data_IF_386671731246
#
_entry.id   IF_386671731246
#
_cell.length_a   1.000
_cell.length_b   1.000
_cell.length_c   1.000
_cell.angle_alpha   90.00
_cell.angle_beta   90.00
_cell.angle_gamma   90.00
#
_symmetry.space_group_name_H-M   'P 1'
#
loop_
_entity.id
_entity.type
_entity.pdbx_description
1 polymer ?
#
# COMPACT_ATOMS: atom_id res chain seq x y z
N UNK A 1 -0.58 -13.68 8.07
CA UNK A 1 1.10 -14.20 8.65
C UNK A 1 1.07 -12.52 9.33
N UNK A 2 1.62 -12.26 10.99
CA UNK A 2 1.58 -10.91 11.59
C UNK A 2 2.99 -10.92 11.42
N UNK A 3 3.36 -9.72 12.05
CA UNK A 3 5.23 -9.12 12.06
C UNK A 3 5.30 -8.02 12.26
N UNK A 4 6.29 -7.05 12.07
CA UNK A 4 6.69 -5.62 11.81
C UNK A 4 6.19 -4.71 11.19
N UNK A 5 5.58 -3.89 11.33
CA UNK A 5 5.33 -2.94 10.38
C UNK A 5 6.39 -2.11 9.56
N UNK A 6 6.22 -1.26 8.65
CA UNK A 6 6.73 -0.31 7.74
C UNK A 6 8.01 0.68 8.00
N UNK A 7 7.94 1.14 9.42
CA UNK A 7 8.78 1.72 10.44
C UNK A 7 9.20 1.27 11.28
N UNK A 8 10.81 0.46 11.01
CA UNK A 8 11.24 -0.20 11.99
C UNK A 8 11.74 0.56 13.03
N UNK A 9 12.96 1.61 12.90
CA UNK A 9 13.62 2.16 13.74
C UNK A 9 13.30 3.70 13.25
N UNK A 10 12.70 4.68 14.11
CA UNK A 10 13.38 6.00 13.68
C UNK A 10 14.41 6.79 12.58
N UNK A 11 15.84 6.49 12.76
CA UNK A 11 16.81 6.77 12.21
C UNK A 11 16.82 5.98 11.10
N UNK A 12 16.05 5.03 10.61
CA UNK A 12 15.86 5.16 9.00
C UNK A 12 14.72 4.92 8.24
N UNK A 13 14.02 6.20 8.77
CA UNK A 13 13.22 6.75 8.54
C UNK A 13 13.54 7.44 6.58
N UNK A 14 13.08 6.37 6.00
CA UNK A 14 13.36 7.07 4.21
C UNK A 14 12.17 7.85 4.03
N UNK A 15 11.78 9.19 4.31
CA UNK A 15 10.79 9.51 4.13
C UNK A 15 10.32 10.13 1.99
N UNK A 16 9.39 10.04 2.20
CA UNK A 16 9.00 9.89 0.58
C UNK A 16 8.29 11.63 0.23
N UNK A 17 8.94 12.13 -0.19
CA UNK A 17 8.53 13.72 -0.81
C UNK A 17 9.03 14.17 -1.63
N UNK A 18 8.85 13.95 -3.07
CA UNK A 18 9.65 14.41 -4.04
C UNK A 18 9.55 15.56 -4.63
N UNK A 19 9.37 16.81 -3.70
CA UNK A 19 9.50 17.95 -3.82
C UNK A 19 10.88 18.64 -2.70
N UNK A 20 11.13 17.71 -1.71
CA UNK A 20 12.66 17.77 -0.99
C UNK A 20 13.74 17.06 -1.81
N UNK A 21 14.59 17.20 -0.89
CA UNK A 21 15.55 16.53 -1.23
C UNK A 21 15.61 15.03 -0.43
N UNK A 22 16.39 14.10 -0.88
CA UNK A 22 16.15 12.31 -0.66
C UNK A 22 16.83 12.90 0.79
N UNK A 23 16.37 12.27 1.73
CA UNK A 23 16.60 11.81 3.21
C UNK A 23 18.13 11.67 3.58
N UNK A 24 19.19 12.36 4.20
CA UNK A 24 20.42 11.32 4.60
C UNK A 24 20.32 10.34 5.84
N UNK A 25 19.98 9.58 5.90
CA UNK A 25 20.28 8.68 6.49
C UNK A 25 21.38 8.89 8.27
N UNK A 26 21.04 8.65 9.40
CA UNK A 26 21.89 9.00 10.71
C UNK A 26 22.61 7.94 10.70
N UNK A 27 23.96 8.22 11.11
CA UNK A 27 25.11 7.04 11.26
C UNK A 27 24.90 6.15 12.54
N UNK A 28 23.68 6.44 13.05
CA UNK A 28 23.64 5.39 14.35
C UNK A 28 22.09 4.41 13.63
N UNK A 29 22.07 4.59 11.97
CA UNK A 29 20.36 3.55 11.30
C UNK A 29 21.00 2.66 11.90
N UNK A 30 22.39 1.74 10.87
CA UNK A 30 22.94 0.60 11.10
C UNK A 30 22.51 0.04 12.22
N UNK A 31 23.22 0.41 13.49
CA UNK A 31 23.13 -0.19 14.81
C UNK A 31 21.94 -0.36 15.75
N UNK A 32 21.21 0.43 14.97
CA UNK A 32 19.65 0.86 15.59
C UNK A 32 18.63 -0.20 15.26
N UNK A 33 18.99 -0.48 13.51
CA UNK A 33 17.95 -1.53 12.86
C UNK A 33 18.78 -2.30 12.91
N UNK A 34 19.98 -2.92 13.39
CA UNK A 34 20.22 -4.39 13.44
C UNK A 34 19.95 -4.84 14.67
N UNK A 35 19.49 -4.19 15.50
CA UNK A 35 19.19 -4.41 16.73
C UNK A 35 17.44 -4.85 17.06
N UNK A 36 17.19 -4.35 16.17
CA UNK A 36 16.09 -4.91 15.77
C UNK A 36 15.32 -5.91 14.80
N UNK A 37 16.28 -5.78 13.91
CA UNK A 37 16.30 -7.07 12.46
C UNK A 37 16.63 -8.16 13.38
N UNK A 38 17.70 -8.47 14.26
CA UNK A 38 18.19 -9.61 14.86
C UNK A 38 17.04 -9.62 16.08
N UNK A 39 16.50 -8.80 16.61
CA UNK A 39 15.06 -9.31 17.26
C UNK A 39 14.43 -9.92 16.49
N UNK A 40 13.85 -9.38 15.24
CA UNK A 40 12.36 -9.63 14.63
C UNK A 40 13.03 -11.63 14.12
N UNK A 41 14.09 -11.46 13.07
CA UNK A 41 14.84 -12.79 12.86
C UNK A 41 15.06 -13.79 13.93
N UNK A 42 15.44 -13.72 15.40
CA UNK A 42 15.23 -14.88 15.93
C UNK A 42 13.89 -15.04 16.76
N UNK A 43 13.23 -13.91 16.76
CA UNK A 43 11.68 -14.26 17.03
C UNK A 43 11.24 -15.16 15.77
N UNK A 44 11.56 -15.21 15.01
CA UNK A 44 10.96 -15.51 13.50
C UNK A 44 9.31 -14.52 13.24
N UNK A 45 9.86 -13.63 13.12
CA UNK A 45 8.35 -12.59 12.99
C UNK A 45 8.78 -11.82 11.75
N UNK A 46 7.78 -12.55 10.01
CA UNK A 46 7.73 -11.42 9.14
C UNK A 46 8.01 -9.90 9.36
N UNK A 47 9.19 -9.25 8.77
CA UNK A 47 9.19 -7.61 8.87
C UNK A 47 9.06 -7.12 7.65
N UNK A 48 8.52 -5.85 7.36
CA UNK A 48 9.00 -4.84 5.72
C UNK A 48 9.56 -3.82 6.39
N UNK A 49 9.66 -3.19 5.19
CA UNK A 49 10.46 -1.90 5.37
C UNK A 49 10.35 -0.71 4.67
N UNK A 50 10.03 0.59 4.89
CA UNK A 50 10.22 1.34 4.16
C UNK A 50 10.88 2.11 3.29
N UNK A 51 11.52 1.92 2.35
CA UNK A 51 12.45 1.85 1.22
C UNK A 51 11.92 2.60 -0.33
N UNK A 52 12.01 4.14 -0.24
CA UNK A 52 11.78 4.43 -1.52
C UNK A 52 13.36 4.59 -2.14
N UNK A 53 14.56 4.68 -1.88
CA UNK A 53 15.72 5.40 -2.40
C UNK A 53 16.64 4.21 -2.50
N UNK A 54 17.61 4.15 -3.13
CA UNK A 54 18.42 2.84 -3.52
C UNK A 54 19.88 3.12 -2.39
N UNK A 55 19.93 4.68 -2.30
CA UNK A 55 20.80 4.84 -1.02
C UNK A 55 20.48 4.18 0.25
N UNK A 56 19.46 3.97 0.50
CA UNK A 56 18.81 3.85 1.73
C UNK A 56 18.94 2.38 2.01
N UNK A 57 18.35 1.79 0.33
CA UNK A 57 18.16 0.32 0.65
C UNK A 57 19.48 -0.83 0.47
N UNK A 58 20.74 0.08 -0.21
CA UNK A 58 21.74 -0.33 -0.51
C UNK A 58 22.10 -0.44 1.57
N UNK A 59 22.07 0.66 2.25
CA UNK A 59 22.37 0.48 4.05
C UNK A 59 21.55 -0.11 4.79
N UNK A 60 20.35 -0.35 4.20
CA UNK A 60 19.51 -1.48 5.10
C UNK A 60 19.54 -2.99 4.96
N UNK A 61 20.61 -3.15 3.29
CA UNK A 61 20.88 -4.26 3.06
C UNK A 61 22.00 -4.65 3.42
N UNK A 62 22.45 -4.18 3.62
CA UNK A 62 23.99 -4.15 4.60
C UNK A 62 23.59 -4.61 5.72
N UNK A 63 22.89 -4.03 6.82
CA UNK A 63 22.35 -4.54 8.17
C UNK A 63 21.10 -6.01 7.89
N UNK A 64 20.78 -6.53 6.92
CA UNK A 64 20.20 -7.36 6.22
C UNK A 64 21.36 -8.98 6.31
N UNK A 65 22.13 -8.77 5.39
CA UNK A 65 23.19 -9.31 5.46
C UNK A 65 23.87 -9.88 6.35
N UNK A 66 24.05 -8.88 6.85
CA UNK A 66 24.95 -8.80 8.67
C UNK A 66 24.31 -9.55 9.44
N UNK A 67 23.14 -9.09 9.47
CA UNK A 67 22.10 -10.40 10.64
C UNK A 67 21.87 -11.70 9.92
N UNK A 68 21.62 -11.63 8.63
CA UNK A 68 21.88 -13.06 8.14
C UNK A 68 22.50 -13.74 8.32
N UNK A 69 24.11 -13.44 8.51
CA UNK A 69 25.09 -14.29 8.42
C UNK A 69 25.67 -14.74 9.84
N UNK A 70 25.03 -14.00 10.98
CA UNK A 70 24.81 -14.41 12.18
C UNK A 70 23.52 -15.28 12.62
N UNK A 71 22.51 -14.86 12.46
CA UNK A 71 20.86 -15.61 12.26
C UNK A 71 20.27 -16.10 10.92
N UNK A 72 20.82 -16.97 10.15
CA UNK A 72 20.24 -17.31 8.86
C UNK A 72 18.49 -16.60 8.84
N UNK A 73 18.25 -15.85 7.83
CA UNK A 73 16.54 -15.93 7.22
C UNK A 73 15.95 -17.17 7.00
N UNK A 74 16.46 -17.90 6.58
CA UNK A 74 16.34 -19.43 6.16
C UNK A 74 14.36 -19.35 5.99
N UNK A 75 13.89 -18.81 5.26
CA UNK A 75 12.77 -18.77 4.81
C UNK A 75 11.71 -17.74 5.78
N UNK A 76 12.46 -16.80 6.57
CA UNK A 76 11.88 -15.98 6.93
C UNK A 76 11.44 -14.78 5.98
N UNK A 77 9.90 -14.19 6.00
CA UNK A 77 9.51 -13.66 5.06
C UNK A 77 9.62 -12.19 5.85
N UNK A 78 10.34 -11.55 4.15
CA UNK A 78 10.47 -10.28 4.74
C UNK A 78 10.71 -9.04 3.47
N UNK A 79 10.13 -7.90 3.59
CA UNK A 79 10.25 -7.13 1.89
C UNK A 79 10.43 -5.96 2.28
N UNK A 80 10.77 -5.11 1.02
CA UNK A 80 10.69 -3.57 1.33
C UNK A 80 9.39 -3.12 0.26
N UNK A 81 8.86 -1.93 0.94
CA UNK A 81 7.79 -1.09 0.24
C UNK A 81 8.60 -0.08 -0.50
N UNK A 82 7.67 0.29 -1.23
CA UNK A 82 8.25 1.67 -2.81
C UNK A 82 9.13 1.04 -3.59
N UNK A 83 10.43 0.86 -3.19
CA UNK A 83 11.28 1.05 -3.89
C UNK A 83 11.73 1.13 -5.25
N UNK A 84 11.43 3.14 -5.32
CA UNK A 84 11.06 3.51 -6.45
C UNK A 84 12.10 4.12 -6.82
N UNK A 85 13.71 4.10 -6.70
CA UNK A 85 14.90 4.10 -7.00
C UNK A 85 16.10 2.89 -7.21
N UNK A 86 15.46 1.60 -6.87
CA UNK A 86 16.03 0.93 -6.30
C UNK A 86 16.67 0.52 -7.89
N UNK A 87 18.66 -0.13 -7.17
CA UNK A 87 19.46 -0.96 -8.46
C UNK A 87 19.19 -1.55 -8.62
N UNK A 88 19.70 -2.29 -9.64
CA UNK A 88 20.19 -3.39 -9.74
C UNK A 88 21.13 -4.41 -9.22
N UNK A 89 21.94 -3.86 -8.65
CA UNK A 89 22.58 -4.66 -7.57
C UNK A 89 22.21 -4.61 -6.29
N UNK A 90 21.06 -3.66 -5.68
CA UNK A 90 19.82 -3.72 -4.81
C UNK A 90 18.82 -4.98 -4.74
N UNK A 91 18.73 -5.60 -6.39
CA UNK A 91 17.20 -6.05 -6.79
C UNK A 91 18.31 -7.49 -6.38
N UNK A 92 19.57 -7.29 -6.80
CA UNK A 92 20.12 -8.65 -6.88
C UNK A 92 20.32 -9.09 -5.62
N UNK A 93 20.32 -8.62 -4.95
CA UNK A 93 20.92 -8.91 -3.38
C UNK A 93 19.95 -9.06 -2.56
N UNK A 94 18.54 -8.21 -2.71
CA UNK A 94 17.23 -8.72 -2.27
C UNK A 94 17.02 -10.59 -3.15
N UNK A 95 16.90 -10.55 -4.09
CA UNK A 95 16.94 -11.50 -4.29
C UNK A 95 17.67 -13.02 -3.75
N UNK A 96 19.11 -13.04 -3.47
CA UNK A 96 19.84 -13.75 -3.10
C UNK A 96 19.35 -13.74 -1.65
N UNK A 97 19.32 -12.82 -0.96
CA UNK A 97 18.38 -12.96 0.82
C UNK A 97 16.94 -13.55 0.66
N UNK A 98 16.39 -13.94 -0.48
CA UNK A 98 14.91 -14.45 -0.34
C UNK A 98 14.22 -13.49 -0.15
N UNK A 99 13.95 -12.08 -0.29
CA UNK A 99 13.07 -11.03 0.11
C UNK A 99 12.05 -10.46 -1.41
N UNK A 100 11.17 -9.75 -0.95
CA UNK A 100 10.08 -9.56 -1.70
C UNK A 100 10.30 -7.75 -2.11
N UNK A 101 10.05 -7.21 -2.82
CA UNK A 101 9.27 -6.15 -3.01
C UNK A 101 7.87 -5.25 -3.23
N UNK A 102 7.24 -4.78 -2.51
CA UNK A 102 5.91 -4.50 -2.94
C UNK A 102 5.90 -3.13 -3.18
N UNK A 103 5.04 -2.56 -4.74
CA UNK A 103 5.28 -0.96 -5.47
C UNK A 103 4.05 -0.87 -5.26
N UNK A 104 4.00 0.13 -4.99
CA UNK A 104 2.61 1.66 -4.98
C UNK A 104 2.60 2.39 -5.94
N UNK A 105 1.61 3.09 -6.05
CA UNK A 105 1.01 3.73 -7.24
C UNK A 105 1.14 5.00 -6.95
N UNK A 106 2.36 5.12 -5.87
CA UNK A 106 2.71 7.21 -5.80
C UNK A 106 3.25 7.57 -6.84
N UNK A 107 3.91 6.96 -8.22
CA UNK A 107 4.06 7.77 -8.86
C UNK A 107 2.93 8.37 -10.33
N UNK A 108 1.89 7.46 -9.57
CA UNK A 108 0.35 8.06 -10.47
C UNK A 108 -0.15 9.37 -9.79
N UNK A 109 0.46 9.74 -8.79
CA UNK A 109 0.35 11.24 -8.42
C UNK A 109 1.19 12.22 -7.61
N UNK A 110 2.87 11.48 -8.20
CA UNK A 110 3.66 12.38 -7.78
C UNK A 110 4.86 12.19 -8.87
N UNK A 111 4.23 11.84 -10.27
CA UNK A 111 5.66 11.18 -11.06
C UNK A 111 5.96 12.63 -11.94
N UNK A 112 4.90 14.12 -11.95
CA UNK A 112 5.10 15.14 -12.42
C UNK A 112 6.82 15.51 -11.36
N UNK A 113 6.47 15.74 -9.74
CA UNK A 113 7.07 15.91 -9.00
C UNK A 113 8.66 15.20 -8.92
N UNK A 114 8.54 13.87 -9.19
CA UNK A 114 9.43 13.35 -9.44
C UNK A 114 10.63 13.54 -10.77
N UNK A 115 9.61 13.94 -11.72
CA UNK A 115 10.81 14.42 -13.16
C UNK A 115 11.29 15.42 -12.62
N UNK A 116 10.22 16.41 -12.19
CA UNK A 116 10.96 17.65 -11.71
C UNK A 116 12.44 17.77 -11.21
N UNK A 117 12.17 17.23 -10.02
CA UNK A 117 13.01 16.40 -9.50
C UNK A 117 14.64 15.75 -10.23
N UNK A 118 14.51 15.20 -10.49
CA UNK A 118 15.23 13.78 -10.82
C UNK A 118 15.39 13.93 -12.55
N UNK A 119 14.52 14.07 -13.50
CA UNK A 119 14.36 13.85 -14.80
C UNK A 119 13.53 12.78 -15.16
N UNK A 120 13.33 12.91 -16.73
CA UNK A 120 12.46 12.55 -17.02
C UNK A 120 12.86 10.91 -17.27
N UNK A 121 14.25 10.64 -17.47
CA UNK A 121 15.26 9.60 -17.78
C UNK A 121 15.11 8.35 -16.27
N UNK A 122 15.36 9.41 -15.26
CA UNK A 122 14.91 8.60 -14.12
C UNK A 122 13.70 7.91 -14.06
N UNK A 123 12.66 8.71 -14.16
CA UNK A 123 11.18 8.72 -14.13
C UNK A 123 10.66 7.04 -14.72
N UNK A 124 11.44 6.72 -15.97
CA UNK A 124 11.15 5.82 -16.83
C UNK A 124 11.46 4.30 -15.87
N UNK A 125 12.85 4.74 -14.84
CA UNK A 125 12.83 3.54 -14.49
C UNK A 125 12.47 2.93 -13.01
N UNK A 126 10.95 4.07 -12.75
CA UNK A 126 10.96 4.20 -11.29
C UNK A 126 9.50 3.50 -10.84
N UNK A 127 9.27 2.62 -10.17
CA UNK A 127 10.40 1.76 -9.77
C UNK A 127 10.23 0.65 -10.87
N UNK A 128 11.59 0.10 -11.19
CA UNK A 128 11.83 -1.32 -12.42
C UNK A 128 10.78 -2.23 -12.52
N UNK A 129 9.83 -2.39 -12.62
CA UNK A 129 8.87 -3.35 -11.80
C UNK A 129 8.99 -4.23 -12.88
N UNK A 130 9.27 -4.63 -14.32
CA UNK A 130 9.77 -5.78 -15.06
C UNK A 130 11.45 -6.05 -14.84
N UNK A 131 11.86 -5.43 -14.26
CA UNK A 131 13.69 -6.06 -13.68
C UNK A 131 13.40 -7.11 -12.56
N UNK A 132 12.62 -6.78 -11.71
CA UNK A 132 12.21 -7.20 -10.44
C UNK A 132 11.77 -8.76 -10.83
N UNK A 133 10.50 -8.90 -11.62
CA UNK A 133 9.88 -9.46 -11.71
C UNK A 133 11.02 -10.72 -12.91
N UNK A 134 12.20 -10.28 -13.29
CA UNK A 134 12.60 -11.14 -14.62
C UNK A 134 13.61 -11.70 -13.40
N UNK A 135 14.33 -11.01 -12.79
CA UNK A 135 14.91 -11.70 -11.36
C UNK A 135 14.52 -12.61 -10.60
N UNK A 136 12.62 -12.69 -10.89
CA UNK A 136 12.02 -13.62 -10.28
C UNK A 136 11.97 -13.33 -8.47
N UNK A 137 11.79 -12.32 -8.22
CA UNK A 137 11.70 -11.42 -7.14
C UNK A 137 10.28 -11.29 -6.91
N UNK A 138 9.72 -11.69 -5.86
CA UNK A 138 8.14 -11.19 -5.17
C UNK A 138 7.66 -10.25 -5.32
N UNK A 139 7.07 -9.83 -6.23
CA UNK A 139 6.41 -8.81 -5.90
C UNK A 139 4.96 -8.48 -6.44
N UNK A 140 4.54 -7.67 -4.92
CA UNK A 140 3.29 -7.06 -5.16
C UNK A 140 2.87 -5.86 -5.07
N UNK A 141 1.59 -5.54 -5.79
CA UNK A 141 1.33 -4.02 -6.06
C UNK A 141 0.28 -3.67 -4.92
N UNK A 142 0.29 -2.25 -4.44
CA UNK A 142 -0.94 -1.53 -3.73
C UNK A 142 -0.54 -0.32 -3.93
N UNK A 143 -1.64 0.40 -3.14
CA UNK A 143 -1.86 1.92 -2.82
C UNK A 143 -1.02 2.35 -1.86
N UNK A 144 -0.83 2.07 -0.39
CA UNK A 144 -0.68 2.22 0.77
C UNK A 144 -1.36 3.68 0.76
N UNK A 145 -2.60 3.56 0.34
CA UNK A 145 -4.01 4.85 0.72
C UNK A 145 -4.14 5.52 1.60
N UNK A 146 -4.33 6.55 2.12
CA UNK A 146 -4.56 7.41 3.22
C UNK A 146 -3.00 8.22 3.19
N UNK A 147 -2.18 8.11 2.91
CA UNK A 147 -0.73 8.81 3.14
C UNK A 147 -0.41 8.61 1.53
N UNK A 148 0.13 8.53 0.81
CA UNK A 148 0.60 8.36 -0.49
C UNK A 148 -0.44 8.48 -1.39
N UNK A 149 -1.36 8.05 -1.89
CA UNK A 149 -2.22 7.39 -2.64
C UNK A 149 -3.77 7.26 -2.67
N UNK A 150 -5.04 7.06 -3.50
CA UNK A 150 -6.13 6.91 -3.03
C UNK A 150 -5.99 5.28 -3.06
N UNK A 151 -7.26 5.28 -2.08
CA UNK A 151 -7.81 3.77 -2.11
C UNK A 151 -8.35 3.05 -3.37
N UNK A 152 -8.50 3.49 -4.43
CA UNK A 152 -8.64 2.89 -5.56
C UNK A 152 -7.78 2.15 -6.36
N UNK A 153 -8.06 0.47 -6.38
CA UNK A 153 -7.39 -0.20 -6.82
C UNK A 153 -6.86 -0.01 -8.45
N UNK A 154 -7.64 0.85 -8.83
CA UNK A 154 -8.36 1.05 -10.88
C UNK A 154 -7.32 2.20 -11.17
N UNK A 155 -6.52 2.73 -10.01
CA UNK A 155 -5.80 4.37 -10.86
C UNK A 155 -4.43 2.94 -10.38
N UNK A 156 -3.99 2.21 -9.74
CA UNK A 156 -2.86 1.58 -9.69
C UNK A 156 -2.56 0.66 -10.85
N UNK A 157 -3.58 0.30 -11.10
CA UNK A 157 -3.85 -0.64 -12.36
C UNK A 157 -3.45 0.41 -13.63
N UNK A 158 -4.54 1.47 -13.63
CA UNK A 158 -4.05 2.24 -14.72
C UNK A 158 -2.51 2.79 -14.77
N UNK A 159 -2.02 3.02 -13.87
CA UNK A 159 -0.81 3.40 -14.09
C UNK A 159 0.24 2.42 -14.09
N UNK A 160 0.41 1.53 -13.56
CA UNK A 160 1.14 0.07 -13.93
C UNK A 160 0.99 -0.07 -15.65
N UNK A 161 -0.28 -0.19 -16.46
CA UNK A 161 -0.24 -0.73 -17.64
C UNK A 161 -0.15 0.94 -18.85
N UNK A 162 -0.80 2.37 -18.61
CA UNK A 162 -0.76 3.51 -19.00
C UNK A 162 0.72 3.98 -19.16
N UNK A 163 1.43 3.48 -17.84
CA UNK A 163 2.45 4.48 -17.81
C UNK A 163 2.53 5.16 -17.44
N UNK A 164 1.20 6.22 -17.08
CA UNK A 164 1.19 7.75 -17.08
C UNK A 164 0.69 7.94 -15.40
N UNK A 165 0.79 9.25 -15.03
CA UNK A 165 0.51 10.01 -13.98
C UNK A 165 -1.22 9.94 -14.34
N UNK A 166 -1.74 10.28 -13.35
CA UNK A 166 -3.21 10.70 -13.31
C UNK A 166 -3.06 12.39 -14.17
N UNK A 167 -2.23 12.63 -13.85
CA UNK A 167 -2.46 14.31 -14.94
C UNK A 167 -2.02 14.20 -15.90
N UNK A 168 -1.54 13.09 -16.67
CA UNK A 168 -1.44 12.88 -17.97
C UNK A 168 -0.11 12.70 -18.21
N UNK A 169 0.52 12.99 -17.51
CA UNK A 169 2.42 12.84 -17.81
C UNK A 169 2.54 11.39 -18.37
N UNK A 170 3.13 11.15 -19.26
CA UNK A 170 3.72 9.86 -19.58
C UNK A 170 5.32 9.35 -18.98
N UNK A 171 5.46 8.93 -18.14
CA UNK A 171 6.62 8.41 -17.64
C UNK A 171 7.23 7.25 -17.89
N UNK A 172 6.34 6.11 -18.29
CA UNK A 172 7.32 4.92 -18.70
C UNK A 172 7.21 4.88 -20.41
N UNK A 173 8.08 4.79 -20.91
CA UNK A 173 8.57 3.61 -22.61
C UNK A 173 7.48 2.67 -22.53
N UNK A 174 7.10 2.38 -23.67
CA UNK A 174 6.23 1.30 -24.13
C UNK A 174 6.86 -0.14 -22.99
N UNK A 175 8.52 -0.48 -23.17
CA UNK A 175 8.72 -1.44 -22.42
C UNK A 175 9.26 -1.47 -21.02
N UNK A 176 8.55 -0.80 -20.38
CA UNK A 176 7.98 -0.61 -19.16
C UNK A 176 6.51 -0.41 -18.40
N UNK A 177 5.70 -0.46 -19.55
CA UNK A 177 4.20 -0.37 -18.98
C UNK A 177 4.08 -1.85 -18.77
N UNK A 178 3.16 -2.45 -18.42
CA UNK A 178 3.01 -3.55 -17.79
C UNK A 178 1.78 -4.13 -18.43
N UNK A 179 1.60 -5.50 -19.09
CA UNK A 179 0.24 -6.14 -19.58
C UNK A 179 -0.49 -5.67 -18.77
N UNK A 180 -2.09 -5.89 -18.75
CA UNK A 180 -2.76 -6.03 -18.06
C UNK A 180 -3.32 -7.10 -17.21
N UNK A 181 -2.82 -8.28 -17.63
CA UNK A 181 -2.85 -9.35 -16.76
C UNK A 181 -1.72 -9.10 -15.97
N UNK A 182 -0.75 -8.95 -15.75
CA UNK A 182 0.62 -8.93 -15.10
C UNK A 182 0.18 -7.63 -14.49
N UNK A 183 0.14 -6.92 -14.44
CA UNK A 183 -1.15 -6.10 -13.41
C UNK A 183 -1.70 -6.68 -12.40
N UNK A 184 -2.66 -7.13 -13.11
CA UNK A 184 -3.93 -7.75 -11.99
C UNK A 184 -3.05 -9.17 -11.47
N UNK A 185 -2.19 -9.70 -11.72
CA UNK A 185 -1.80 -10.43 -10.82
C UNK A 185 -0.98 -10.12 -10.01
N UNK A 186 0.18 -8.69 -10.42
CA UNK A 186 0.51 -8.50 -8.93
C UNK A 186 0.09 -8.03 -7.90
N UNK A 187 -1.47 -7.35 -8.38
CA UNK A 187 -2.26 -6.89 -7.75
C UNK A 187 -3.35 -7.80 -6.79
N UNK A 188 -2.91 -9.02 -7.41
CA UNK A 188 -3.77 -10.29 -6.46
C UNK A 188 -2.97 -10.97 -5.95
N UNK A 189 -2.81 -12.48 -6.84
CA UNK A 189 -2.14 -13.36 -6.52
C UNK A 189 -0.72 -13.11 -6.22
N UNK A 190 0.18 -12.38 -7.04
CA UNK A 190 1.50 -11.11 -5.92
C UNK A 190 1.65 -10.83 -4.58
N UNK A 191 0.19 -10.07 -3.99
CA UNK A 191 0.13 -9.55 -3.40
C UNK A 191 -0.46 -10.65 -2.04
N UNK A 192 -0.95 -11.22 -2.01
CA UNK A 192 -0.78 -12.85 -1.28
C UNK A 192 0.09 -13.56 -1.40
N UNK A 193 1.72 -13.13 -1.83
CA UNK A 193 2.78 -13.36 -0.85
C UNK A 193 3.21 -13.07 0.30
N UNK A 194 2.96 -11.60 0.35
CA UNK A 194 2.85 -10.68 1.26
C UNK A 194 2.16 -10.87 2.66
N UNK A 195 0.60 -11.67 2.74
CA UNK A 195 0.28 -11.81 3.63
C UNK A 195 0.76 -13.25 4.58
N UNK A 196 1.37 -14.26 3.13
CA UNK A 196 1.01 -15.35 3.69
C UNK A 196 -0.27 -16.46 3.18
N UNK A 197 -0.75 -15.83 2.27
CA UNK A 197 -2.28 -16.64 1.76
C UNK A 197 -1.77 -17.08 0.36
N UNK A 198 -0.57 -17.71 -0.29
CA UNK A 198 -0.78 -17.89 -1.74
C UNK A 198 -1.28 -19.48 -1.92
N UNK A 199 -1.71 -19.24 -2.61
CA UNK A 199 -2.96 -20.79 -3.03
C UNK A 199 -4.19 -20.81 -1.96
N UNK A 200 -4.75 -19.74 -1.07
CA UNK A 200 -5.22 -19.49 -0.55
C UNK A 200 -6.95 -18.46 -1.00
N UNK A 201 -5.55 -17.48 -1.88
CA UNK A 201 -6.46 -16.16 -2.48
C UNK A 201 -5.87 -15.68 -3.50
N UNK A 202 -6.36 -14.40 -4.14
CA UNK A 202 -5.69 -13.87 -5.20
C UNK A 202 -5.45 -14.67 -6.82
N UNK A 203 -6.76 -15.62 -6.52
CA UNK A 203 -6.78 -16.17 -8.15
C UNK A 203 -8.39 -16.95 -7.98
N UNK A 204 -8.68 -16.73 -8.92
CA UNK A 204 -10.51 -17.39 -9.83
C UNK A 204 -10.04 -19.23 -9.95
N UNK A 205 -9.46 -20.06 -8.49
CA UNK A 205 -9.25 -21.45 -8.73
C UNK A 205 -10.33 -22.05 -7.64
N UNK A 206 -10.51 -23.23 -7.67
CA UNK A 206 -10.93 -24.70 -7.05
C UNK A 206 -9.62 -24.64 -6.23
N UNK A 207 -10.80 -24.41 -4.31
CA UNK A 207 -9.92 -24.65 -3.40
C UNK A 207 -9.33 -23.23 -3.03
N UNK A 208 -9.89 -22.01 -3.55
CA UNK A 208 -8.98 -20.66 -3.36
C UNK A 208 -10.42 -19.93 -2.30
N UNK A 209 -10.72 -18.81 -1.72
CA UNK A 209 -11.85 -18.24 -1.11
C UNK A 209 -12.21 -17.18 -2.46
N UNK A 210 -13.54 -17.37 -2.77
CA UNK A 210 -14.51 -16.91 -3.32
C UNK A 210 -14.48 -15.24 -3.41
N UNK A 211 -13.25 -14.48 -3.47
CA UNK A 211 -12.61 -13.74 -2.85
C UNK A 211 -13.29 -12.79 -4.45
N UNK A 212 -14.36 -12.14 -4.89
CA UNK A 212 -14.88 -11.80 -6.60
C UNK A 212 -15.42 -10.37 -6.84
N UNK A 213 -15.01 -9.51 -7.19
CA UNK A 213 -15.21 -8.30 -7.97
C UNK A 213 -16.22 -8.53 -9.43
N UNK A 214 -17.14 -8.02 -9.56
CA UNK A 214 -17.63 -7.71 -10.79
C UNK A 214 -17.76 -6.38 -11.14
N UNK A 215 -17.33 -6.15 -12.46
CA UNK A 215 -16.36 -4.94 -12.82
C UNK A 215 -17.75 -3.78 -13.50
N UNK A 216 -17.91 -2.69 -13.70
CA UNK A 216 -18.22 -1.80 -14.31
C UNK A 216 -18.08 -2.32 -15.86
N UNK A 217 -16.81 -2.16 -16.34
CA UNK A 217 -16.44 -2.81 -17.46
C UNK A 217 -15.63 -3.78 -17.44
N UNK A 218 -15.52 -4.06 -18.86
CA UNK A 218 -14.50 -5.05 -19.07
C UNK A 218 -12.59 -4.64 -19.36
N UNK A 219 -12.11 -5.04 -17.95
CA UNK A 219 -10.58 -4.42 -17.84
C UNK A 219 -9.31 -5.05 -18.77
N UNK A 220 -9.40 -5.82 -19.08
CA UNK A 220 -8.76 -6.30 -20.46
C UNK A 220 -9.29 -5.65 -21.81
N UNK A 221 -10.20 -5.11 -22.29
CA UNK A 221 -10.70 -4.20 -23.18
C UNK A 221 -11.38 -2.79 -23.19
N UNK A 222 -11.31 -2.49 -22.41
CA UNK A 222 -11.66 -0.88 -22.28
C UNK A 222 -10.08 -0.04 -22.69
N UNK A 223 -10.12 1.31 -23.33
CA UNK A 223 -9.03 1.74 -23.24
C UNK A 223 -8.08 2.59 -22.17
N UNK A 224 -7.14 2.29 -22.30
CA UNK A 224 -6.22 2.61 -21.18
C UNK A 224 -6.31 3.48 -19.74
N UNK A 225 -6.80 4.68 -20.87
CA UNK A 225 -7.21 5.64 -20.05
C UNK A 225 -8.66 5.60 -19.15
N UNK A 226 -9.34 4.79 -19.94
CA UNK A 226 -10.68 4.59 -19.24
C UNK A 226 -10.60 3.31 -17.67
N UNK A 227 -9.36 2.77 -17.48
CA UNK A 227 -9.04 1.10 -16.48
C UNK A 227 -9.39 2.43 -15.41
N UNK A 228 -8.89 3.99 -15.27
CA UNK A 228 -8.79 4.09 -13.78
C UNK A 228 -10.27 4.44 -13.41
N UNK A 229 -11.37 4.70 -14.16
CA UNK A 229 -12.66 5.24 -13.97
C UNK A 229 -14.02 4.00 -13.73
N UNK A 230 -13.25 2.13 -13.71
CA UNK A 230 -13.78 1.46 -13.52
C UNK A 230 -14.30 1.13 -11.85
N UNK A 231 -15.35 0.60 -11.42
CA UNK A 231 -15.57 0.17 -10.39
C UNK A 231 -15.62 -1.12 -10.08
N UNK A 232 -16.45 -1.70 -8.56
CA UNK A 232 -17.07 -2.77 -8.17
C UNK A 232 -18.50 -2.45 -8.68
N UNK A 233 -19.21 -3.40 -9.27
CA UNK A 233 -20.53 -3.46 -9.31
C UNK A 233 -21.16 -4.23 -8.33
N UNK A 234 -20.34 -5.26 -7.94
CA UNK A 234 -20.77 -6.55 -6.77
C UNK A 234 -19.37 -6.89 -6.30
N UNK A 235 -18.92 -6.90 -4.84
CA UNK A 235 -17.75 -7.57 -4.44
C UNK A 235 -18.65 -8.60 -3.71
N UNK A 236 -18.05 -10.11 -3.72
CA UNK A 236 -17.92 -10.84 -3.05
C UNK A 236 -16.81 -11.24 -1.94
N UNK A 237 -16.98 -11.74 -1.03
CA UNK A 237 -15.73 -11.98 0.27
C UNK A 237 -15.94 -13.50 0.49
N UNK A 238 -15.35 -14.52 0.84
CA UNK A 238 -15.70 -15.80 1.14
C UNK A 238 -17.16 -16.33 0.53
N UNK A 239 -17.30 -15.88 -0.45
CA UNK A 239 -18.42 -16.41 -0.95
C UNK A 239 -19.91 -15.51 -0.76
N UNK A 240 -19.53 -14.27 0.21
CA UNK A 240 -20.71 -13.74 0.81
C UNK A 240 -21.08 -12.13 -0.01
N UNK A 241 -21.41 -12.04 -0.49
CA UNK A 241 -22.14 -10.51 -0.79
C UNK A 241 -21.55 -9.50 0.10
N UNK A 242 -21.03 -8.51 -0.03
CA UNK A 242 -20.10 -7.52 0.83
C UNK A 242 -20.96 -6.38 0.29
N UNK A 243 -20.69 -6.11 -0.96
CA UNK A 243 -21.28 -4.88 -1.58
C UNK A 243 -22.20 -5.02 -2.59
N UNK A 244 -22.85 -4.29 -3.50
CA UNK A 244 -23.82 -4.53 -4.07
C UNK A 244 -24.09 -3.03 -4.65
N UNK A 245 -24.04 -2.63 -6.31
CA UNK A 245 -24.63 -1.46 -7.05
C UNK A 245 -24.98 -1.65 -8.10
N UNK A 246 -26.08 -0.59 -8.39
CA UNK A 246 -26.85 -0.98 -9.67
C UNK A 246 -28.04 -1.70 -9.39
N UNK A 247 -27.54 -2.95 -10.57
CA UNK A 247 -28.44 -3.73 -10.71
C UNK A 247 -28.31 -4.80 -9.32
N UNK A 248 -27.08 -5.00 -8.75
CA UNK A 248 -26.84 -5.67 -7.83
C UNK A 248 -27.10 -5.50 -6.33
N UNK A 249 -27.95 -3.96 -6.26
CA UNK A 249 -27.90 -2.80 -5.19
C UNK A 249 -28.64 -3.88 -4.30
N UNK A 250 -29.77 -4.79 -4.36
CA UNK A 250 -30.80 -5.13 -3.50
C UNK A 250 -30.12 -6.29 -3.02
N UNK A 251 -28.63 -6.96 -3.20
CA UNK A 251 -28.27 -8.03 -2.87
C UNK A 251 -27.12 -7.61 -1.69
N UNK A 252 -27.08 -6.04 -2.11
CA UNK A 252 -26.05 -5.58 -0.59
C UNK A 252 -26.28 -5.62 0.74
N UNK A 253 -25.58 -5.98 1.77
CA UNK A 253 -25.81 -6.14 3.13
C UNK A 253 -25.93 -4.89 3.30
N UNK A 254 -27.16 -4.42 4.43
CA UNK A 254 -27.17 -3.22 5.32
C UNK A 254 -25.91 -2.61 5.83
N UNK A 255 -25.57 -1.82 5.60
CA UNK A 255 -23.97 -0.76 6.60
C UNK A 255 -24.69 -0.74 7.79
N UNK A 256 -23.76 -1.12 8.56
CA UNK A 256 -23.68 -0.95 10.11
C UNK A 256 -24.03 0.59 10.28
N UNK A 257 -24.83 0.95 11.13
CA UNK A 257 -24.76 2.65 11.86
C UNK A 257 -23.44 2.87 11.82
N UNK A 258 -23.13 4.17 11.55
CA UNK A 258 -22.33 5.02 12.06
C UNK A 258 -21.99 4.83 13.58
N UNK A 259 -20.23 4.31 13.59
CA UNK A 259 -19.78 3.71 14.81
C UNK A 259 -18.69 5.32 15.32
N UNK A 260 -18.41 5.60 16.58
CA UNK A 260 -19.27 5.80 17.42
C UNK A 260 -20.90 6.55 17.09
N UNK A 261 -22.41 6.29 17.72
CA UNK A 261 -23.26 6.68 17.86
C UNK A 261 -23.42 8.45 17.47
N UNK A 262 -22.51 9.04 18.10
CA UNK A 262 -22.18 10.66 17.81
C UNK A 262 -21.38 11.07 16.74
N UNK A 263 -20.51 10.07 15.75
CA UNK A 263 -20.08 10.47 14.61
C UNK A 263 -20.47 11.33 13.64
N UNK A 264 -19.98 12.29 13.31
CA UNK A 264 -20.78 13.60 12.18
C UNK A 264 -21.26 12.80 11.05
N UNK A 265 -20.68 11.69 10.86
CA UNK A 265 -21.12 10.43 9.10
C UNK A 265 -22.29 10.43 9.52
N UNK A 266 -23.14 10.18 10.81
CA UNK A 266 -24.41 9.73 11.01
C UNK A 266 -25.41 10.73 10.95
N UNK A 267 -24.85 12.11 11.08
CA UNK A 267 -25.63 13.46 10.75
C UNK A 267 -25.77 13.87 9.61
N UNK A 268 -24.32 13.83 9.00
CA UNK A 268 -24.00 14.85 7.66
C UNK A 268 -23.79 13.52 6.45
N UNK A 269 -23.90 12.42 6.66
CA UNK A 269 -23.53 11.26 5.42
C UNK A 269 -21.90 11.30 5.29
N UNK A 270 -21.45 10.29 5.05
CA UNK A 270 -19.79 10.49 4.10
C UNK A 270 -20.11 11.25 2.53
N UNK A 271 -19.12 12.22 2.82
CA UNK A 271 -19.16 12.89 1.86
C UNK A 271 -19.83 14.41 1.30
N UNK A 272 -20.51 14.82 2.63
CA UNK A 272 -21.42 16.09 2.48
C UNK A 272 -22.09 15.66 1.39
N UNK A 273 -22.76 15.57 0.66
CA UNK A 273 -23.96 15.14 -0.44
C UNK A 273 -25.19 15.15 0.05
N UNK A 274 -25.44 15.85 1.02
CA UNK A 274 -27.11 15.75 1.41
C UNK A 274 -26.99 17.36 1.75
N UNK A 275 -26.40 18.25 2.40
CA UNK A 275 -26.50 19.72 2.89
C UNK A 275 -25.10 20.85 2.63
N UNK A 276 -25.05 21.60 1.88
CA UNK A 276 -24.33 22.55 1.84
C UNK A 276 -24.70 23.34 1.34
N UNK A 277 -26.00 24.04 1.26
CA UNK A 277 -26.53 25.69 0.89
C UNK A 277 -25.71 25.98 2.50
N UNK A 278 -24.79 26.52 2.79
CA UNK A 278 -24.29 27.55 3.43
C UNK A 278 -22.68 28.68 2.75
N UNK A 279 -23.56 29.49 2.25
CA UNK A 279 -22.48 30.36 2.09
C UNK A 279 -21.18 30.77 2.86
N UNK A 280 -20.40 30.33 2.40
CA UNK A 280 -19.12 30.86 3.17
C UNK A 280 -18.46 32.10 3.19
N UNK A 281 -18.90 32.86 4.21
CA UNK A 281 -19.04 34.19 4.89
C UNK A 281 -17.28 34.02 5.52
N UNK A 282 -16.35 34.77 4.64
CA UNK A 282 -15.19 34.65 5.37
C UNK A 282 -15.54 35.93 6.98
N UNK A 283 -14.97 35.36 7.67
CA UNK A 283 -14.18 36.22 8.96
C UNK A 283 -13.66 35.12 10.27
N UNK A 284 -12.09 35.51 10.07
CA UNK A 284 -11.35 35.97 10.65
C UNK A 284 -10.91 35.75 12.13
N UNK A 285 -10.26 35.46 12.25
CA UNK A 285 -9.47 34.90 14.07
C UNK A 285 -10.13 35.67 14.88
N UNK A 286 -9.97 34.23 16.15
CA UNK A 286 -9.93 35.08 17.32
C UNK A 286 -8.71 33.68 18.28
N UNK A 287 -7.72 34.21 18.72
CA UNK A 287 -6.79 33.23 19.86
C UNK A 287 -7.69 33.17 21.08
N UNK A 288 -7.58 32.31 21.84
CA UNK A 288 -7.45 32.65 23.18
C UNK A 288 -8.06 30.64 23.67
N UNK A 289 -6.58 30.19 24.28
CA UNK A 289 -6.69 29.58 25.32
C UNK A 289 -7.88 28.06 25.41
N UNK A 290 -7.39 27.24 25.79
CA UNK A 290 -7.23 26.25 27.08
C UNK A 290 -6.36 25.05 27.06
N UNK A 291 -5.25 24.91 27.95
CA UNK A 291 -4.31 23.82 28.47
C UNK A 291 -5.29 23.14 28.89
N UNK A 292 -5.42 21.39 29.11
CA UNK A 292 -5.61 20.73 29.59
C UNK A 292 -4.61 19.75 29.78
N UNK A 293 -4.10 19.09 30.89
CA UNK A 293 -3.02 18.14 31.02
C UNK A 293 -3.66 17.06 31.40
N UNK A 294 -3.98 15.91 30.56
CA UNK A 294 -4.34 14.29 30.89
C UNK A 294 -4.13 13.42 29.83
N UNK A 295 -3.20 12.09 29.73
CA UNK A 295 -3.13 11.79 28.68
C UNK A 295 -4.41 10.38 28.90
N UNK A 296 -5.47 10.73 28.02
CA UNK A 296 -6.13 9.38 27.39
C UNK A 296 -6.14 8.94 26.46
N UNK A 297 -5.46 7.95 26.60
CA UNK A 297 -4.88 6.94 25.21
C UNK A 297 -4.83 5.51 26.17
N UNK A 298 -5.37 5.19 26.08
CA UNK A 298 -5.87 3.69 26.22
C UNK A 298 -6.63 3.28 24.63
N UNK A 299 -6.06 2.69 24.31
CA UNK A 299 -6.22 1.41 22.98
C UNK A 299 -6.25 0.35 22.88
N UNK A 300 -7.61 -0.14 23.35
CA UNK A 300 -8.01 -1.57 22.44
C UNK A 300 -9.24 -1.77 23.16
N UNK A 301 -9.97 -1.36 21.83
CA UNK A 301 -11.38 -1.57 21.63
C UNK A 301 -11.88 -2.78 21.13
N UNK A 302 -12.23 -3.94 21.48
CA UNK A 302 -12.69 -4.85 21.64
C UNK A 302 -14.11 -5.13 21.23
N UNK A 303 -15.23 -5.03 19.81
CA UNK A 303 -16.31 -4.96 19.54
C UNK A 303 -16.83 -6.15 19.82
N UNK A 304 -17.70 -6.53 20.77
CA UNK A 304 -18.22 -8.41 20.97
C UNK A 304 -19.80 -8.05 20.05
N UNK A 305 -19.83 -8.85 19.17
CA UNK A 305 -21.04 -8.99 18.06
C UNK A 305 -21.56 -9.91 19.09
N UNK A 306 -23.04 -9.83 18.47
CA UNK A 306 -24.51 -10.13 19.67
C UNK A 306 -24.10 -11.64 19.52
N UNK A 307 -23.21 -12.23 18.20
CA UNK A 307 -23.05 -13.76 18.17
C UNK A 307 -22.07 -13.99 19.21
N UNK A 308 -21.23 -13.78 19.69
CA UNK A 308 -19.78 -13.50 20.54
C UNK A 308 -19.19 -13.63 19.33
N UNK A 309 -18.77 -12.47 18.07
CA UNK A 309 -17.95 -13.03 17.62
C UNK A 309 -17.23 -11.55 17.86
N UNK A 310 -15.60 -11.10 17.82
CA UNK A 310 -14.82 -10.46 18.38
C UNK A 310 -14.40 -9.77 17.57
N UNK A 311 -14.60 -8.29 17.04
CA UNK A 311 -13.77 -7.35 16.18
C UNK A 311 -13.02 -6.55 16.47
N UNK A 312 -11.42 -6.19 16.31
CA UNK A 312 -11.01 -5.28 16.73
C UNK A 312 -10.70 -4.58 15.77
N UNK A 313 -11.34 -2.99 16.12
CA UNK A 313 -10.90 -1.70 15.39
C UNK A 313 -9.49 -1.12 15.88
N UNK A 314 -8.46 -2.06 15.56
CA UNK A 314 -7.38 -0.95 15.44
C UNK A 314 -7.11 -0.74 14.06
N UNK A 315 -6.67 0.27 13.98
CA UNK A 315 -5.72 1.08 12.80
C UNK A 315 -4.49 0.35 12.89
N UNK A 316 -5.15 -1.12 11.88
CA UNK A 316 -4.19 -1.51 11.11
C UNK A 316 -3.60 -1.09 10.11
N UNK A 317 -2.82 -0.33 9.90
CA UNK A 317 -2.55 0.18 8.46
C UNK A 317 -2.28 -0.89 7.60
N UNK A 318 -3.02 -1.78 6.98
CA UNK A 318 -2.80 -2.92 6.23
C UNK A 318 -4.39 -2.15 5.11
N UNK A 319 -3.91 -1.46 3.88
CA UNK A 319 -5.01 -1.53 3.08
C UNK A 319 -3.34 -1.66 1.61
N UNK A 320 -3.61 -2.98 1.40
CA UNK A 320 -3.18 -3.38 -0.19
C UNK A 320 -3.61 -2.70 -1.34
#
# INVERSE_FOLDING_TARGET
MNGAGEMLVFSAADFEKFQMPRPELATMMEADLKKVISLLVENRWPFRLHATYDESITRFLNVFEEVNREIPFNGLRWWFDHAETISDRSMERVKALNGGIAIQDRMAFQGEYFVDLYGKEAAKHTPPIYRMLDLGIPVGAGSDATRVSSYNPWVALYWMVAGKTIGGLSIYDEKNKLDRKVALELYSKGSAWFSGDEGKKGTLAVGQFADIAVLSADYFTVPEEEIKDLESLLTIMGGQVVYGNNEFKNLSPELPPASPDWSPTGVYGYGGANLANTILSHDSHDNKLHSCSNPLHQHTHTVIGKDGTKWGIGCTCFAF
#
